data_IF_099153195041
#
_entry.id   IF_099153195041
#
_cell.length_a   1.000
_cell.length_b   1.000
_cell.length_c   1.000
_cell.angle_alpha   90.00
_cell.angle_beta   90.00
_cell.angle_gamma   90.00
#
_symmetry.space_group_name_H-M   'P 1'
#
loop_
_entity.id
_entity.type
_entity.pdbx_description
1 polymer ?
#
# COMPACT_ATOMS: atom_id res chain seq x y z
N UNK A 1 2.73 -0.82 20.49
CA UNK A 1 2.82 -0.06 20.15
C UNK A 1 3.98 -0.27 18.43
N UNK A 2 3.75 -0.23 17.33
CA UNK A 2 4.39 -0.15 16.48
C UNK A 2 5.94 -0.23 16.43
N UNK A 3 7.10 -1.05 16.42
CA UNK A 3 8.38 -0.60 16.90
C UNK A 3 8.89 0.60 16.38
N UNK A 4 8.47 0.37 15.26
CA UNK A 4 9.09 1.78 14.04
C UNK A 4 8.15 2.46 14.09
N UNK A 5 7.59 3.01 14.84
CA UNK A 5 6.75 4.60 15.06
C UNK A 5 7.03 4.91 16.28
N UNK A 6 7.54 3.91 17.65
CA UNK A 6 8.58 4.44 18.34
C UNK A 6 9.33 6.08 18.44
N UNK A 7 8.94 6.27 19.16
CA UNK A 7 9.79 8.15 18.95
C UNK A 7 11.00 7.63 19.67
N UNK A 8 11.78 6.71 19.93
CA UNK A 8 12.76 6.23 19.60
C UNK A 8 13.72 6.25 18.82
N UNK A 9 13.06 5.61 17.56
CA UNK A 9 13.64 5.42 16.86
C UNK A 9 13.56 6.51 15.60
N UNK A 10 15.12 7.31 14.85
CA UNK A 10 15.69 8.25 14.58
C UNK A 10 14.85 8.02 13.05
N UNK A 11 14.88 8.98 12.34
CA UNK A 11 14.20 9.21 11.03
C UNK A 11 14.85 8.86 10.28
N UNK A 12 16.24 8.82 9.92
CA UNK A 12 17.25 7.91 9.06
C UNK A 12 17.26 6.47 9.12
N UNK A 13 17.02 5.60 9.92
CA UNK A 13 16.77 4.65 9.85
C UNK A 13 15.59 4.29 9.37
N UNK A 14 14.20 4.32 9.15
CA UNK A 14 13.89 3.32 8.18
C UNK A 14 13.92 4.25 6.72
N UNK A 15 14.53 5.85 6.77
CA UNK A 15 15.04 6.28 5.06
C UNK A 15 15.92 4.80 4.69
N UNK A 16 16.85 5.22 5.04
CA UNK A 16 18.44 3.98 4.70
C UNK A 16 17.44 2.97 4.88
N UNK A 17 17.10 2.10 5.28
CA UNK A 17 16.51 0.73 5.18
C UNK A 17 15.70 0.77 4.16
N UNK A 18 14.78 1.63 3.63
CA UNK A 18 13.82 1.83 3.00
C UNK A 18 14.28 1.78 1.42
N UNK A 19 15.18 2.72 1.17
CA UNK A 19 16.08 2.86 0.31
C UNK A 19 17.23 1.57 -0.28
N UNK A 20 17.78 0.93 0.72
CA UNK A 20 18.25 -0.45 0.99
C UNK A 20 17.06 -1.86 -0.09
N UNK A 21 16.25 -1.43 0.80
CA UNK A 21 14.86 -2.83 0.54
C UNK A 21 14.46 -2.47 -0.97
N UNK A 22 14.31 -1.08 -1.34
CA UNK A 22 14.07 -0.34 -3.06
C UNK A 22 15.31 -1.22 -4.34
N UNK A 23 16.69 -0.53 -3.68
CA UNK A 23 17.78 -1.30 -4.09
C UNK A 23 17.80 -2.47 -4.23
N UNK A 24 17.86 -3.29 -3.20
CA UNK A 24 17.59 -4.61 -3.07
C UNK A 24 17.06 -5.55 -4.26
N UNK A 25 15.56 -4.68 -4.33
CA UNK A 25 14.68 -5.32 -5.38
C UNK A 25 15.06 -5.38 -6.72
N UNK A 26 16.11 -4.42 -7.35
CA UNK A 26 16.38 -4.63 -8.80
C UNK A 26 17.31 -6.15 -8.94
N UNK A 27 18.05 -6.36 -7.93
CA UNK A 27 18.63 -7.14 -7.85
C UNK A 27 17.92 -8.82 -7.93
N UNK A 28 16.59 -8.68 -7.71
CA UNK A 28 15.64 -9.40 -7.27
C UNK A 28 14.76 -9.78 -8.34
N UNK A 29 14.51 -8.68 -9.40
CA UNK A 29 14.06 -8.80 -10.72
C UNK A 29 14.29 -10.03 -11.24
N UNK A 30 13.35 -10.49 -11.38
CA UNK A 30 13.05 -12.06 -12.78
C UNK A 30 13.42 -13.43 -11.75
N UNK A 31 14.24 -13.38 -10.65
CA UNK A 31 14.15 -14.24 -9.89
C UNK A 31 13.09 -15.25 -9.63
N UNK A 32 13.12 -16.33 -9.99
CA UNK A 32 11.88 -17.07 -9.96
C UNK A 32 12.26 -18.27 -8.46
N UNK A 33 11.00 -18.25 -7.54
CA UNK A 33 11.14 -18.84 -6.31
C UNK A 33 10.20 -20.06 -6.14
N UNK A 34 9.69 -19.83 -5.07
CA UNK A 34 8.81 -21.31 -4.46
C UNK A 34 7.55 -20.42 -3.96
N UNK A 35 6.39 -21.24 -3.82
CA UNK A 35 5.54 -20.56 -2.49
C UNK A 35 5.85 -19.89 -1.21
N UNK A 36 6.84 -20.26 -0.94
CA UNK A 36 7.75 -19.66 0.62
C UNK A 36 8.18 -18.31 0.04
N UNK A 37 8.68 -17.89 -0.94
CA UNK A 37 9.57 -17.13 -1.08
C UNK A 37 8.33 -16.01 -2.28
N UNK A 38 7.16 -16.59 -2.38
CA UNK A 38 5.88 -15.07 -2.28
C UNK A 38 5.91 -13.92 -1.64
N UNK A 39 5.53 -14.08 -0.17
CA UNK A 39 6.04 -12.90 0.46
C UNK A 39 7.42 -11.88 0.09
N UNK A 40 8.48 -12.32 -0.50
CA UNK A 40 9.37 -11.63 -1.08
C UNK A 40 9.93 -10.92 -2.16
N UNK A 41 8.63 -11.62 -3.32
CA UNK A 41 8.88 -10.95 -4.37
C UNK A 41 9.36 -11.85 -5.18
N UNK A 42 9.92 -13.36 -5.10
CA UNK A 42 9.76 -14.34 -5.99
C UNK A 42 8.85 -15.31 -6.43
N UNK A 43 8.03 -15.06 -7.32
CA UNK A 43 7.38 -15.84 -7.30
C UNK A 43 7.33 -17.64 -8.26
N UNK A 44 6.17 -18.49 -8.20
CA UNK A 44 7.00 -19.61 -8.62
C UNK A 44 6.30 -19.24 -10.73
N UNK A 45 7.12 -20.09 -11.15
CA UNK A 45 6.30 -19.90 -12.75
C UNK A 45 4.88 -20.42 -12.86
N UNK A 46 4.01 -19.45 -13.35
CA UNK A 46 2.45 -19.34 -13.79
C UNK A 46 1.84 -18.87 -12.35
N UNK A 47 2.58 -18.34 -11.53
CA UNK A 47 1.82 -17.64 -10.43
C UNK A 47 1.44 -16.28 -11.14
N UNK A 48 0.08 -15.68 -10.84
CA UNK A 48 -0.59 -14.32 -11.63
C UNK A 48 -1.66 -14.18 -10.40
N UNK A 49 -1.60 -12.87 -9.91
CA UNK A 49 -2.39 -12.25 -9.27
C UNK A 49 -2.40 -11.39 -9.61
N UNK A 50 -3.94 -10.32 -9.75
CA UNK A 50 -3.93 -8.62 -10.06
C UNK A 50 -4.07 -7.78 -8.98
N UNK A 51 -3.62 -8.58 -7.79
CA UNK A 51 -3.40 -7.92 -6.18
C UNK A 51 -2.13 -8.41 -5.39
N UNK A 52 -1.39 -8.80 -6.17
CA UNK A 52 0.13 -9.27 -5.64
C UNK A 52 0.84 -8.13 -5.33
N UNK A 53 0.88 -7.59 -4.00
CA UNK A 53 2.06 -6.63 -4.10
C UNK A 53 3.19 -7.19 -2.72
N UNK A 54 4.21 -7.52 -3.08
CA UNK A 54 5.28 -8.51 -2.17
C UNK A 54 6.07 -7.18 -1.32
N UNK A 55 6.57 -8.01 0.03
CA UNK A 55 7.56 -7.13 0.65
C UNK A 55 8.40 -6.78 0.09
N UNK A 56 8.88 -7.00 -0.94
CA UNK A 56 10.13 -6.64 -1.59
C UNK A 56 9.33 -6.34 -3.07
N UNK A 57 9.53 -4.88 -3.41
CA UNK A 57 10.01 -3.35 -2.75
C UNK A 57 9.13 -3.00 -2.03
N UNK A 58 8.02 -3.31 -1.57
CA UNK A 58 6.87 -2.63 -1.18
C UNK A 58 7.54 -1.97 0.62
N UNK A 59 7.80 -2.86 1.04
CA UNK A 59 8.07 -2.44 2.34
C UNK A 59 8.71 -1.49 2.96
N UNK A 60 9.88 -1.18 1.64
CA UNK A 60 10.88 -0.34 2.05
C UNK A 60 10.13 1.16 1.62
N UNK A 61 8.89 1.06 0.75
CA UNK A 61 8.39 2.42 0.13
C UNK A 61 7.35 2.57 0.98
N UNK A 62 6.86 1.93 1.69
CA UNK A 62 6.36 2.10 3.76
C UNK A 62 7.21 2.60 4.61
N UNK A 63 8.37 2.15 4.38
CA UNK A 63 9.57 2.61 5.38
C UNK A 63 10.22 4.20 5.15
N UNK A 64 9.76 4.62 3.94
CA UNK A 64 10.00 6.07 3.35
C UNK A 64 9.08 6.55 4.20
N UNK A 65 7.55 6.38 3.65
CA UNK A 65 6.42 6.99 4.17
C UNK A 65 6.49 7.22 5.71
N UNK A 66 7.24 5.90 6.63
CA UNK A 66 7.37 6.22 7.93
C UNK A 66 8.39 7.19 8.36
N UNK A 67 9.88 7.52 7.32
CA UNK A 67 10.63 8.44 7.47
C UNK A 67 10.22 9.77 7.36
N UNK A 68 9.09 9.87 6.26
CA UNK A 68 8.66 11.43 5.83
C UNK A 68 7.58 11.77 6.93
N UNK A 69 6.62 10.78 7.66
CA UNK A 69 5.78 10.97 8.53
C UNK A 69 6.51 11.27 9.60
N UNK A 70 7.73 10.85 10.24
CA UNK A 70 8.49 11.34 11.65
C UNK A 70 9.16 12.74 10.84
N UNK A 71 9.68 13.33 9.94
CA UNK A 71 10.12 14.08 9.68
C UNK A 71 9.22 15.40 9.92
N UNK A 72 7.86 14.97 9.43
CA UNK A 72 6.86 16.24 8.96
C UNK A 72 5.65 16.25 10.09
N UNK A 73 5.58 15.02 10.86
CA UNK A 73 4.76 14.86 11.57
C UNK A 73 5.61 14.57 13.12
N UNK A 74 6.15 15.40 13.56
CA UNK A 74 7.31 14.94 14.91
C UNK A 74 6.14 14.33 16.30
N UNK A 75 6.42 13.17 16.54
CA UNK A 75 5.91 13.14 18.21
C UNK A 75 4.22 13.39 17.41
N UNK A 76 3.82 12.78 16.64
CA UNK A 76 2.05 12.96 16.24
C UNK A 76 1.85 14.43 15.72
N UNK A 77 2.90 15.58 16.44
CA UNK A 77 2.32 16.78 15.92
C UNK A 77 2.87 17.24 14.51
N UNK A 78 2.32 17.93 13.76
CA UNK A 78 2.27 19.03 12.64
C UNK A 78 3.89 19.61 13.18
N UNK A 79 4.86 19.32 11.95
CA UNK A 79 6.32 20.32 11.88
C UNK A 79 5.65 21.76 11.41
N UNK A 80 6.58 22.15 11.84
CA UNK A 80 6.95 24.12 11.23
C UNK A 80 7.61 23.79 10.16
N UNK A 81 7.78 22.65 8.92
CA UNK A 81 7.73 22.58 8.20
C UNK A 81 7.10 22.70 7.11
N UNK A 82 5.43 22.91 7.46
CA UNK A 82 4.08 22.12 7.16
C UNK A 82 3.22 23.51 7.77
N UNK A 83 3.65 24.41 8.32
CA UNK A 83 3.22 25.60 9.31
C UNK A 83 2.45 26.45 8.22
N UNK A 84 2.90 26.61 7.17
CA UNK A 84 2.50 27.72 5.79
C UNK A 84 1.75 27.14 5.16
N UNK A 85 1.42 26.01 5.01
CA UNK A 85 0.06 25.08 4.44
C UNK A 85 -1.09 25.70 5.15
N UNK A 86 -1.96 25.42 4.60
CA UNK A 86 -3.73 26.51 4.83
C UNK A 86 -4.37 24.67 5.67
N UNK A 87 -5.28 25.26 6.45
CA UNK A 87 -5.96 24.35 6.85
C UNK A 87 -6.68 23.48 5.82
N UNK A 88 -7.22 22.36 5.65
CA UNK A 88 -7.91 21.18 4.99
C UNK A 88 -9.03 21.80 4.48
N UNK A 89 -8.98 22.17 3.02
CA UNK A 89 -10.38 22.99 2.51
C UNK A 89 -11.74 21.97 2.74
N UNK A 90 -12.61 22.33 3.66
CA UNK A 90 -14.37 21.25 3.26
C UNK A 90 -14.67 21.12 2.34
N UNK A 91 -14.31 21.32 1.02
CA UNK A 91 -14.36 20.55 -0.11
C UNK A 91 -13.82 19.28 0.07
N UNK A 92 -12.25 18.71 0.36
CA UNK A 92 -11.86 17.97 0.72
C UNK A 92 -12.30 16.60 1.79
N UNK A 93 -13.67 17.46 2.83
CA UNK A 93 -13.99 16.03 3.87
C UNK A 93 -14.28 14.83 3.50
N UNK A 94 -15.17 15.06 2.09
CA UNK A 94 -15.38 13.50 1.71
C UNK A 94 -14.61 12.34 1.77
N UNK A 95 -13.48 13.24 0.57
CA UNK A 95 -12.15 12.04 0.21
C UNK A 95 -11.45 11.66 1.31
N UNK A 96 -11.49 12.43 2.54
CA UNK A 96 -10.94 12.23 3.77
C UNK A 96 -11.71 11.44 4.77
N UNK A 97 -12.89 11.34 4.60
CA UNK A 97 -13.93 9.90 4.60
C UNK A 97 -14.08 8.85 4.15
N UNK A 98 -13.92 8.53 2.65
CA UNK A 98 -13.42 7.55 1.71
C UNK A 98 -11.91 7.12 2.27
N UNK A 99 -11.01 7.87 2.74
CA UNK A 99 -9.16 7.68 3.01
C UNK A 99 -9.34 6.75 4.22
N UNK A 100 -10.23 6.89 5.04
CA UNK A 100 -10.80 6.16 6.76
C UNK A 100 -10.98 5.16 6.35
N UNK A 101 -11.96 5.02 5.42
CA UNK A 101 -12.87 3.29 5.27
C UNK A 101 -12.69 2.43 3.98
N UNK A 102 -11.09 2.79 3.64
CA UNK A 102 -10.42 2.40 2.16
C UNK A 102 -10.20 0.98 2.20
N UNK A 103 -10.30 -0.26 3.61
CA UNK A 103 -10.50 -1.13 3.75
C UNK A 103 -12.12 -1.81 3.75
N UNK A 104 -12.99 -1.04 3.85
CA UNK A 104 -14.02 -1.55 3.11
C UNK A 104 -14.42 -0.82 2.46
N UNK A 105 -13.97 0.08 1.40
CA UNK A 105 -13.99 0.03 0.36
C UNK A 105 -13.47 -0.87 -0.49
N UNK A 106 -12.52 -1.45 -0.33
CA UNK A 106 -11.77 -2.62 -0.87
C UNK A 106 -12.36 -3.31 -0.68
N UNK A 107 -12.88 -4.07 0.35
CA UNK A 107 -13.60 -5.25 0.33
C UNK A 107 -14.92 -5.28 -0.06
N UNK A 108 -15.71 -4.04 -0.20
CA UNK A 108 -17.40 -4.28 -0.90
C UNK A 108 -16.79 -4.02 -2.28
N UNK A 109 -15.91 -3.19 -2.96
CA UNK A 109 -15.43 -2.75 -4.50
C UNK A 109 -16.11 -3.92 -5.49
N UNK A 110 -15.05 -5.27 -4.77
CA UNK A 110 -14.92 -6.55 -5.76
C UNK A 110 -16.57 -6.67 -5.90
N UNK A 111 -17.00 -7.36 -4.76
CA UNK A 111 -18.59 -7.68 -5.36
C UNK A 111 -19.55 -7.25 -6.19
N UNK A 112 -19.46 -5.97 -5.70
CA UNK A 112 -20.38 -4.72 -6.02
C UNK A 112 -20.23 -4.48 -7.75
N UNK A 113 -19.02 -4.84 -8.34
CA UNK A 113 -18.33 -4.52 -9.85
C UNK A 113 -18.78 -5.79 -10.04
N UNK A 114 -19.10 -7.22 -9.58
CA UNK A 114 -19.38 -8.70 -10.01
C UNK A 114 -21.01 -8.66 -10.13
N UNK A 115 -21.46 -7.85 -8.99
CA UNK A 115 -22.52 -8.18 -9.11
C UNK A 115 -23.70 -7.13 -10.05
N UNK A 116 -23.03 -5.82 -10.25
CA UNK A 116 -23.24 -4.70 -11.33
C UNK A 116 -22.93 -5.33 -12.79
N UNK A 117 -21.83 -6.12 -12.75
CA UNK A 117 -21.77 -6.49 -14.28
C UNK A 117 -22.75 -7.93 -14.54
N UNK A 118 -22.77 -8.61 -13.49
CA UNK A 118 -23.62 -9.72 -13.70
C UNK A 118 -25.36 -8.95 -13.95
N UNK A 119 -25.43 -7.92 -13.46
CA UNK A 119 -27.13 -7.26 -14.10
C UNK A 119 -27.27 -6.90 -15.07
N UNK A 120 -26.17 -6.09 -15.78
CA UNK A 120 -25.98 -5.48 -16.86
C UNK A 120 -25.66 -6.70 -18.20
N UNK A 121 -25.02 -7.61 -17.77
CA UNK A 121 -24.52 -9.06 -19.02
C UNK A 121 -24.96 -9.96 -18.11
N UNK A 122 -26.09 -10.37 -17.95
CA UNK A 122 -26.08 -11.96 -17.38
C UNK A 122 -25.37 -12.92 -18.00
N UNK A 123 -26.39 -12.77 -19.60
CA UNK A 123 -25.83 -13.99 -20.36
C UNK A 123 -24.01 -14.51 -20.91
N UNK A 124 -23.87 -13.18 -20.74
CA UNK A 124 -22.23 -13.25 -20.65
C UNK A 124 -21.55 -13.83 -19.82
N UNK A 125 -21.83 -13.15 -18.40
CA UNK A 125 -21.35 -14.05 -17.40
C UNK A 125 -21.38 -15.15 -17.22
N UNK A 126 -22.64 -15.58 -17.13
CA UNK A 126 -23.13 -17.19 -16.92
C UNK A 126 -22.02 -17.89 -18.10
N UNK A 127 -21.66 -17.54 -19.53
CA UNK A 127 -21.56 -18.12 -20.60
C UNK A 127 -19.93 -18.71 -19.79
N UNK A 128 -19.54 -17.26 -18.88
CA UNK A 128 -17.61 -17.67 -18.91
C UNK A 128 -17.67 -19.04 -17.61
N UNK A 129 -18.90 -18.69 -16.91
CA UNK A 129 -18.73 -19.76 -15.54
C UNK A 129 -19.13 -21.09 -15.51
N UNK A 130 -20.05 -21.41 -16.91
CA UNK A 130 -20.93 -22.72 -16.97
C UNK A 130 -20.45 -22.67 -18.63
#
# INVERSE_FOLDING_TARGET
AIPFLSGKVQWFIPAVSGIGIIILSCFLQGVSGNLLLLPFGMPYPGFTSIDYEPLIPWFGVMLLGVSAGKILYPAGKRSTLLSALPEMPTVLRPLCFAGRHTLLIYLLHVPVIILGVFLLFPDAVLSVLF
#
